data_IF_696489741368
#
_entry.id   IF_696489741368
#
_cell.length_a   1.000
_cell.length_b   1.000
_cell.length_c   1.000
_cell.angle_alpha   90.00
_cell.angle_beta   90.00
_cell.angle_gamma   90.00
#
_symmetry.space_group_name_H-M   'P 1'
#
loop_
_entity.id
_entity.type
_entity.pdbx_description
1 polymer ?
#
# COMPACT_ATOMS: atom_id res chain seq x y z
N UNK A 1 -6.82 -21.31 39.73
CA UNK A 1 -7.86 -20.77 38.80
C UNK A 1 -7.56 -21.52 37.46
N UNK A 2 -7.93 -21.45 36.90
CA UNK A 2 -7.91 -22.44 35.21
C UNK A 2 -6.77 -21.51 34.49
N UNK A 3 -6.14 -21.70 34.29
CA UNK A 3 -4.83 -20.96 33.51
C UNK A 3 -5.55 -20.55 31.94
N UNK A 4 -6.06 -19.52 31.91
CA UNK A 4 -6.63 -18.92 30.61
C UNK A 4 -5.87 -18.68 29.37
N UNK A 5 -5.90 -19.05 28.72
CA UNK A 5 -4.91 -19.05 27.29
C UNK A 5 -4.70 -17.44 27.05
N UNK A 6 -3.80 -17.55 27.25
CA UNK A 6 -3.00 -15.52 27.08
C UNK A 6 -3.94 -15.26 24.89
N UNK A 7 -4.10 -16.23 24.48
CA UNK A 7 -4.81 -15.92 23.20
C UNK A 7 -5.82 -15.84 23.28
N UNK A 8 -6.72 -16.54 24.15
CA UNK A 8 -8.48 -16.32 24.30
C UNK A 8 -8.91 -14.87 24.37
N UNK A 9 -7.85 -13.59 24.75
CA UNK A 9 -8.25 -12.36 25.22
C UNK A 9 -8.04 -11.28 23.66
N UNK A 10 -7.43 -12.44 22.60
CA UNK A 10 -7.88 -11.46 21.48
C UNK A 10 -8.78 -11.17 20.80
N UNK A 11 -8.80 -10.05 20.44
CA UNK A 11 -10.35 -9.90 19.72
C UNK A 11 -10.04 -10.64 17.87
N UNK A 12 -9.37 -11.30 17.50
CA UNK A 12 -8.53 -11.86 16.55
C UNK A 12 -8.85 -13.04 16.45
N UNK A 13 -8.83 -13.83 18.02
CA UNK A 13 -9.57 -15.12 17.98
C UNK A 13 -11.04 -15.38 18.84
N UNK A 14 -11.72 -14.58 18.60
CA UNK A 14 -13.06 -14.59 19.82
C UNK A 14 -13.77 -14.65 17.92
N UNK A 15 -14.83 -15.52 18.91
CA UNK A 15 -15.77 -16.20 18.19
C UNK A 15 -17.02 -15.24 17.43
N UNK A 16 -17.48 -15.62 15.92
CA UNK A 16 -18.05 -13.99 15.06
C UNK A 16 -19.50 -14.79 15.15
N UNK A 17 -20.13 -13.60 16.08
CA UNK A 17 -21.73 -14.16 16.59
C UNK A 17 -22.85 -14.48 14.90
N UNK A 18 -21.94 -13.54 13.82
CA UNK A 18 -22.77 -13.47 12.82
C UNK A 18 -22.26 -14.78 11.53
N UNK A 19 -21.22 -15.72 12.31
CA UNK A 19 -20.98 -16.74 11.32
C UNK A 19 -21.09 -17.81 12.08
N UNK A 20 -21.99 -17.94 13.03
CA UNK A 20 -22.10 -19.48 14.07
C UNK A 20 -22.24 -20.32 12.86
N UNK A 21 -23.14 -20.17 12.14
CA UNK A 21 -23.90 -21.39 11.01
C UNK A 21 -23.28 -21.15 9.55
N UNK A 22 -22.31 -20.70 9.72
CA UNK A 22 -21.79 -20.52 7.92
C UNK A 22 -21.40 -21.67 7.23
N UNK A 23 -20.98 -23.01 7.77
CA UNK A 23 -20.86 -24.20 7.42
C UNK A 23 -22.03 -25.26 6.70
N UNK A 24 -23.40 -24.50 7.33
CA UNK A 24 -24.89 -24.45 6.61
C UNK A 24 -25.45 -24.02 5.38
N UNK A 25 -24.52 -22.82 5.47
CA UNK A 25 -24.80 -21.85 4.39
C UNK A 25 -25.12 -21.83 2.82
N UNK A 26 -25.55 -21.85 2.18
CA UNK A 26 -24.90 -21.68 0.30
C UNK A 26 -24.17 -21.04 0.15
N UNK A 27 -23.16 -21.39 -1.23
CA UNK A 27 -22.17 -20.37 -1.98
C UNK A 27 -22.72 -18.91 -1.57
N UNK A 28 -23.82 -18.54 -1.93
CA UNK A 28 -23.91 -17.05 -2.10
C UNK A 28 -24.24 -16.35 -0.85
N UNK A 29 -24.94 -16.80 0.31
CA UNK A 29 -25.36 -16.29 1.22
C UNK A 29 -23.38 -16.39 1.90
N UNK A 30 -23.10 -17.16 1.84
CA UNK A 30 -21.29 -17.53 2.22
C UNK A 30 -20.84 -16.19 1.77
N UNK A 31 -20.64 -15.81 0.32
CA UNK A 31 -20.39 -14.58 -0.29
C UNK A 31 -20.76 -13.33 0.51
N UNK A 32 -22.43 -13.12 1.09
CA UNK A 32 -22.66 -12.02 1.35
C UNK A 32 -22.68 -11.53 2.97
N UNK A 33 -22.30 -13.20 3.56
CA UNK A 33 -22.23 -12.36 5.30
C UNK A 33 -20.89 -12.19 4.81
N UNK A 34 -19.45 -12.69 3.97
CA UNK A 34 -18.49 -11.85 4.23
C UNK A 34 -18.65 -10.56 3.42
N UNK A 35 -19.25 -9.86 2.42
CA UNK A 35 -19.53 -9.09 2.12
C UNK A 35 -19.93 -7.94 3.59
N UNK A 36 -20.55 -8.60 3.99
CA UNK A 36 -21.23 -7.75 5.09
C UNK A 36 -20.11 -7.55 5.98
N UNK A 37 -19.56 -8.44 6.38
CA UNK A 37 -18.49 -8.67 7.69
C UNK A 37 -17.58 -7.27 7.21
N UNK A 38 -16.79 -7.73 6.00
CA UNK A 38 -16.02 -6.37 5.28
C UNK A 38 -16.09 -5.09 5.63
N UNK A 39 -17.63 -4.80 5.10
CA UNK A 39 -18.30 -3.45 5.40
C UNK A 39 -17.61 -3.04 6.63
N UNK A 40 -18.02 -3.36 7.85
CA UNK A 40 -17.32 -3.08 9.38
C UNK A 40 -16.08 -2.57 9.40
N UNK A 41 -15.19 -3.06 8.66
CA UNK A 41 -13.70 -3.08 8.38
C UNK A 41 -13.14 -1.89 7.73
N UNK A 42 -13.90 -1.12 6.73
CA UNK A 42 -13.77 -0.02 6.31
C UNK A 42 -14.06 0.99 7.77
N UNK A 43 -15.34 0.91 8.38
CA UNK A 43 -15.51 1.58 9.59
C UNK A 43 -14.10 2.00 10.37
N UNK A 44 -13.70 0.50 10.65
CA UNK A 44 -12.40 0.40 11.42
C UNK A 44 -11.17 1.05 11.02
N UNK A 45 -11.12 1.41 9.71
CA UNK A 45 -9.92 2.06 9.24
C UNK A 45 -10.22 3.60 9.17
N UNK A 46 -11.45 3.69 9.06
CA UNK A 46 -12.04 5.15 9.31
C UNK A 46 -11.24 5.79 10.24
N UNK A 47 -11.66 4.95 11.38
CA UNK A 47 -11.89 5.07 12.69
C UNK A 47 -9.61 5.89 13.05
N UNK A 48 -9.10 5.18 12.34
CA UNK A 48 -7.31 5.36 12.60
C UNK A 48 -6.98 6.46 11.29
N UNK A 49 -8.12 7.40 10.81
CA UNK A 49 -7.89 8.33 9.92
C UNK A 49 -6.59 9.00 10.36
N UNK A 50 -6.87 9.79 11.69
CA UNK A 50 -5.64 10.87 12.36
C UNK A 50 -4.41 10.13 12.57
N UNK A 51 -4.44 8.68 12.33
CA UNK A 51 -3.17 8.06 13.07
C UNK A 51 -2.74 7.73 11.50
N UNK A 52 -3.21 7.24 10.32
CA UNK A 52 -2.66 6.78 9.26
C UNK A 52 -2.25 8.37 8.87
N UNK A 53 -2.68 9.51 8.99
CA UNK A 53 -2.21 10.96 8.39
C UNK A 53 -0.91 11.21 8.81
N UNK A 54 -1.11 10.68 10.26
CA UNK A 54 0.79 11.02 11.17
C UNK A 54 1.28 10.04 10.46
N UNK A 55 0.77 8.86 10.60
CA UNK A 55 2.36 8.04 9.57
C UNK A 55 2.83 8.49 8.12
N UNK A 56 1.89 8.89 7.55
CA UNK A 56 1.93 9.54 6.43
C UNK A 56 3.15 10.80 6.30
N UNK A 57 2.65 11.64 7.36
CA UNK A 57 3.59 12.44 7.47
C UNK A 57 5.34 12.00 8.28
N UNK A 58 4.97 11.27 9.06
CA UNK A 58 6.40 10.41 9.40
C UNK A 58 7.33 10.02 8.01
N UNK A 59 6.26 9.01 7.29
CA UNK A 59 7.12 8.41 6.36
C UNK A 59 7.36 9.55 5.45
N UNK A 60 7.14 10.53 4.95
CA UNK A 60 6.85 11.49 3.95
C UNK A 60 8.39 12.25 4.36
N UNK A 61 8.60 12.81 5.48
CA UNK A 61 9.50 13.60 6.32
C UNK A 61 10.57 12.61 6.40
N UNK A 62 10.43 11.21 6.85
CA UNK A 62 11.61 10.36 6.28
C UNK A 62 12.45 10.21 5.01
N UNK A 63 11.86 10.08 3.64
CA UNK A 63 11.60 9.55 2.36
C UNK A 63 12.41 11.17 2.28
N UNK A 64 11.89 12.73 2.77
CA UNK A 64 12.82 13.80 2.41
C UNK A 64 14.14 13.65 2.81
N UNK A 65 14.52 13.00 3.79
CA UNK A 65 15.73 13.08 4.64
C UNK A 65 16.67 11.56 3.97
N UNK A 66 16.31 11.33 2.51
CA UNK A 66 16.64 9.94 2.32
C UNK A 66 16.82 8.80 2.97
N UNK A 67 15.97 8.99 4.11
CA UNK A 67 15.82 7.49 4.61
C UNK A 67 14.78 6.26 3.87
N UNK A 68 14.52 5.10 4.84
CA UNK A 68 13.91 3.71 4.10
C UNK A 68 12.69 3.63 4.84
N UNK A 69 11.83 2.99 4.04
CA UNK A 69 10.57 2.40 4.86
C UNK A 69 11.18 1.24 5.38
N UNK A 70 11.08 0.51 6.02
CA UNK A 70 11.00 -1.40 6.59
C UNK A 70 9.92 -1.67 6.94
N UNK A 71 9.27 -2.38 6.11
CA UNK A 71 7.86 -3.37 6.58
C UNK A 71 8.56 -4.90 7.54
N UNK A 72 7.97 -4.82 8.33
CA UNK A 72 8.39 -5.88 9.60
C UNK A 72 7.37 -6.86 9.27
N UNK A 73 6.98 -8.17 9.29
CA UNK A 73 5.96 -9.25 9.44
C UNK A 73 6.58 -10.74 9.81
N UNK A 74 5.29 -11.00 9.93
CA UNK A 74 4.89 -13.05 9.49
C UNK A 74 3.39 -12.90 8.69
N UNK A 75 3.26 -14.11 8.15
CA UNK A 75 2.53 -14.92 7.91
C UNK A 75 2.46 -13.31 6.34
N UNK A 76 1.01 -13.56 6.59
CA UNK A 76 -0.18 -12.40 5.93
C UNK A 76 0.21 -11.07 5.82
N UNK A 77 0.50 -10.70 6.97
CA UNK A 77 1.44 -9.18 7.48
C UNK A 77 2.72 -9.32 6.74
N UNK A 78 3.67 -10.16 6.45
CA UNK A 78 4.60 -10.01 6.41
C UNK A 78 4.53 -10.01 4.83
N UNK A 79 3.93 -10.83 3.85
CA UNK A 79 3.61 -10.55 2.56
C UNK A 79 2.87 -9.56 1.89
N UNK A 80 2.04 -8.82 2.93
CA UNK A 80 1.32 -7.51 2.29
C UNK A 80 2.76 -6.37 2.60
N UNK A 81 3.57 -6.39 3.33
CA UNK A 81 5.12 -5.52 3.23
C UNK A 81 5.65 -5.81 2.00
N UNK A 82 5.79 -7.51 1.96
CA UNK A 82 6.58 -7.59 0.55
C UNK A 82 5.87 -7.23 -0.52
N UNK A 83 4.85 -7.44 -0.66
CA UNK A 83 3.34 -6.48 -2.28
C UNK A 83 3.77 -5.24 -1.83
N UNK A 84 3.74 -4.66 -0.68
CA UNK A 84 3.57 -2.88 -0.80
C UNK A 84 5.10 -2.39 -1.41
N UNK A 85 6.26 -3.03 -0.83
CA UNK A 85 7.84 -2.68 -1.35
C UNK A 85 8.02 -3.06 -2.86
N UNK A 86 7.56 -4.07 -3.44
CA UNK A 86 7.40 -4.49 -4.69
C UNK A 86 7.09 -3.37 -5.67
N UNK A 87 5.47 -3.05 -5.19
CA UNK A 87 4.66 -2.09 -6.31
C UNK A 87 5.22 -0.56 -5.79
N UNK A 88 6.48 -0.22 -5.13
CA UNK A 88 6.74 1.22 -5.02
C UNK A 88 7.38 1.74 -6.56
N UNK A 89 8.66 0.93 -6.88
CA UNK A 89 9.39 0.85 -7.70
C UNK A 89 8.51 1.20 -9.00
N UNK A 90 8.00 0.41 -9.61
CA UNK A 90 6.73 0.85 -10.95
C UNK A 90 5.91 1.59 -10.75
N UNK A 91 5.60 2.06 -9.52
CA UNK A 91 4.27 3.22 -9.67
C UNK A 91 5.19 4.36 -9.26
N UNK A 92 6.44 4.75 -8.41
CA UNK A 92 6.48 6.03 -8.40
C UNK A 92 8.37 5.98 -8.40
N UNK A 93 9.08 5.17 -8.74
CA UNK A 93 10.47 5.36 -9.56
C UNK A 93 10.95 5.05 -8.40
N UNK A 94 10.54 4.99 -7.33
CA UNK A 94 11.55 4.95 -6.04
C UNK A 94 12.53 3.63 -6.47
N UNK A 95 14.15 3.57 -6.06
CA UNK A 95 15.05 2.56 -5.48
C UNK A 95 14.59 1.30 -5.15
N UNK A 96 14.57 0.74 -5.43
CA UNK A 96 14.24 -0.51 -4.37
C UNK A 96 14.62 -1.11 -3.10
N UNK A 97 16.05 -0.23 -2.78
CA UNK A 97 16.49 0.27 -1.55
C UNK A 97 15.81 1.49 -0.24
N UNK A 98 14.96 2.07 -1.37
CA UNK A 98 13.97 2.68 -0.03
C UNK A 98 12.50 2.48 0.20
N UNK A 99 12.41 1.32 0.14
CA UNK A 99 10.90 0.43 0.87
C UNK A 99 11.52 -0.84 0.43
N UNK A 100 11.36 -1.41 1.47
CA UNK A 100 11.93 -2.77 2.18
C UNK A 100 11.25 -3.92 2.83
N UNK A 101 11.57 -5.11 2.82
CA UNK A 101 10.56 -5.41 3.50
C UNK A 101 11.26 -6.96 4.14
N UNK A 102 10.83 -7.21 5.56
CA UNK A 102 11.48 -8.24 6.12
C UNK A 102 10.60 -9.31 6.72
N UNK A 103 10.83 -11.08 6.44
CA UNK A 103 9.44 -11.42 6.34
C UNK A 103 9.71 -12.86 7.75
N UNK A 104 9.52 -13.16 8.63
CA UNK A 104 9.13 -14.01 9.51
C UNK A 104 9.65 -15.59 8.54
N UNK A 105 10.60 -16.52 8.66
CA UNK A 105 11.06 -17.44 7.48
C UNK A 105 11.34 -17.13 6.60
N UNK A 106 11.76 -16.28 6.23
CA UNK A 106 12.69 -15.51 4.90
C UNK A 106 11.92 -15.74 3.81
N UNK A 107 12.84 -15.97 2.77
CA UNK A 107 11.87 -15.98 1.11
C UNK A 107 10.74 -17.19 0.88
N UNK A 108 11.53 -18.68 1.76
CA UNK A 108 10.86 -19.51 1.26
C UNK A 108 9.06 -19.15 2.06
N UNK A 109 9.01 -18.27 3.16
CA UNK A 109 8.06 -18.35 3.78
C UNK A 109 6.87 -17.31 3.02
N UNK A 110 7.43 -16.89 1.60
CA UNK A 110 6.78 -16.15 0.83
C UNK A 110 5.81 -16.53 0.12
N UNK A 111 6.02 -17.89 0.00
CA UNK A 111 5.10 -18.72 -1.29
C UNK A 111 4.20 -19.93 -0.03
N UNK A 112 5.55 -20.60 1.08
CA UNK A 112 4.75 -21.73 1.69
C UNK A 112 4.32 -21.21 2.74
N UNK A 113 3.41 -21.72 3.73
CA UNK A 113 3.28 -21.67 5.44
C UNK A 113 4.48 -22.04 6.29
N UNK A 114 4.97 -21.40 6.90
CA UNK A 114 5.99 -21.94 8.00
C UNK A 114 5.30 -21.34 9.37
N UNK A 115 4.87 -22.70 9.88
CA UNK A 115 4.92 -22.37 11.51
C UNK A 115 5.98 -22.07 12.38
N UNK A 116 5.64 -21.38 13.42
CA UNK A 116 6.57 -21.50 14.82
C UNK A 116 7.27 -20.29 14.21
N UNK A 117 7.70 -19.51 13.28
CA UNK A 117 8.48 -18.75 12.63
C UNK A 117 8.09 -17.89 13.27
N UNK A 118 7.09 -17.16 13.55
CA UNK A 118 6.72 -15.56 14.27
C UNK A 118 7.18 -15.73 15.30
N UNK A 119 7.00 -16.63 16.06
CA UNK A 119 7.64 -16.61 17.79
C UNK A 119 9.24 -16.19 18.18
N UNK A 120 9.63 -16.28 16.69
CA UNK A 120 11.38 -16.28 17.06
C UNK A 120 11.76 -14.93 17.63
N UNK A 121 11.63 -14.32 19.09
CA UNK A 121 12.21 -13.14 18.95
C UNK A 121 13.26 -12.57 18.50
N UNK A 122 14.44 -13.85 18.37
CA UNK A 122 16.45 -13.53 18.13
C UNK A 122 15.69 -13.60 16.80
N UNK A 123 15.56 -14.33 16.25
CA UNK A 123 15.07 -13.88 14.78
C UNK A 123 15.08 -12.89 13.58
N UNK A 124 13.83 -12.34 14.44
CA UNK A 124 13.67 -10.67 14.13
C UNK A 124 14.58 -10.04 14.26
N UNK A 125 15.64 -9.76 15.82
CA UNK A 125 16.42 -8.86 15.66
C UNK A 125 17.17 -8.96 14.90
N UNK A 126 17.93 -10.07 14.53
CA UNK A 126 19.08 -10.56 13.80
C UNK A 126 18.37 -10.23 12.09
N UNK A 127 17.18 -10.50 11.79
CA UNK A 127 16.90 -10.16 10.16
C UNK A 127 16.95 -8.10 10.55
N UNK A 128 16.49 -7.57 10.99
CA UNK A 128 16.52 -5.97 11.26
C UNK A 128 17.69 -5.80 11.39
N UNK A 129 18.42 -6.31 11.63
CA UNK A 129 20.09 -5.77 11.94
C UNK A 129 20.74 -6.34 10.55
N UNK A 130 20.66 -6.99 10.08
CA UNK A 130 21.02 -7.31 8.49
C UNK A 130 20.77 -5.81 7.71
N UNK A 131 19.75 -4.96 7.72
CA UNK A 131 19.42 -4.01 7.36
C UNK A 131 20.18 -2.60 7.40
N UNK A 132 20.39 -2.87 8.73
CA UNK A 132 21.36 -1.74 9.24
C UNK A 132 20.60 -0.39 9.82
N UNK A 133 19.61 -0.88 10.12
CA UNK A 133 18.45 0.53 10.00
C UNK A 133 19.05 1.97 10.99
N UNK A 134 18.58 3.00 10.75
CA UNK A 134 19.51 4.27 11.36
C UNK A 134 18.43 5.42 12.08
N UNK A 135 18.74 6.40 12.34
CA UNK A 135 18.22 7.47 12.71
C UNK A 135 16.78 8.17 11.50
N UNK A 136 17.75 7.98 10.50
CA UNK A 136 17.07 8.53 8.97
C UNK A 136 15.68 7.59 8.78
N UNK A 137 15.83 6.36 9.38
CA UNK A 137 14.66 5.67 8.60
C UNK A 137 13.42 4.96 9.26
N UNK A 138 12.18 4.51 9.02
CA UNK A 138 11.29 4.44 9.85
C UNK A 138 11.03 2.93 9.29
N UNK A 139 10.93 2.34 10.82
CA UNK A 139 10.37 0.71 10.40
C UNK A 139 8.99 0.45 10.85
N UNK A 140 8.15 -0.83 10.07
CA UNK A 140 6.78 -0.42 9.90
C UNK A 140 6.84 -2.01 10.77
N UNK A 141 6.10 -2.45 12.02
CA UNK A 141 6.13 -3.69 12.32
C UNK A 141 4.80 -3.58 12.00
N UNK A 142 4.03 -5.18 11.22
CA UNK A 142 2.92 -5.61 10.90
C UNK A 142 2.61 -6.66 11.51
N UNK A 143 1.57 -6.73 12.43
CA UNK A 143 0.98 -7.91 13.29
C UNK A 143 -0.41 -7.67 13.57
N UNK A 144 -1.11 -8.62 12.62
CA UNK A 144 -2.72 -8.48 12.86
C UNK A 144 -2.96 -8.95 14.22
N UNK A 145 -2.72 -9.62 15.49
CA UNK A 145 -2.89 -10.12 16.67
C UNK A 145 -2.06 -9.28 18.22
N UNK A 146 -1.56 -8.37 17.22
CA UNK A 146 -0.28 -7.52 17.77
C UNK A 146 0.63 -8.50 18.99
N UNK A 147 1.10 -9.76 18.55
CA UNK A 147 1.28 -10.90 19.62
C UNK A 147 2.79 -11.40 19.08
N UNK A 148 2.80 -11.08 17.23
CA UNK A 148 4.28 -11.77 16.76
C UNK A 148 5.82 -11.46 17.67
N UNK A 149 6.39 -12.16 18.12
CA UNK A 149 7.43 -11.94 19.02
C UNK A 149 8.93 -11.47 17.73
N UNK A 150 8.64 -12.81 16.53
CA UNK A 150 9.53 -11.75 15.50
C UNK A 150 9.64 -10.24 15.40
N UNK A 151 8.14 -9.94 15.18
CA UNK A 151 8.33 -8.10 14.89
C UNK A 151 8.56 -7.92 15.87
N UNK A 152 8.25 -7.77 17.29
CA UNK A 152 8.41 -7.31 18.33
C UNK A 152 10.34 -7.22 18.69
N UNK A 153 10.54 -8.57 18.16
CA UNK A 153 12.38 -8.07 18.05
C UNK A 153 12.63 -7.94 17.43
N UNK A 154 12.21 -7.10 15.94
CA UNK A 154 12.76 -6.30 14.99
C UNK A 154 12.67 -5.15 15.53
N UNK A 155 11.40 -4.35 16.12
CA UNK A 155 11.09 -3.53 16.36
C UNK A 155 12.07 -2.76 17.56
N UNK A 156 12.79 -3.72 18.54
CA UNK A 156 13.47 -3.37 20.09
C UNK A 156 14.62 -3.18 19.13
N UNK A 157 14.81 -3.72 18.13
CA UNK A 157 16.43 -4.10 17.33
C UNK A 157 16.78 -2.46 17.25
N UNK A 158 15.53 -2.28 16.22
CA UNK A 158 15.62 -1.04 15.54
C UNK A 158 15.21 0.08 16.10
N UNK A 159 14.45 0.41 17.18
CA UNK A 159 14.61 1.36 17.78
C UNK A 159 15.83 1.68 18.67
N UNK A 160 16.73 0.81 19.00
CA UNK A 160 18.32 0.98 19.32
C UNK A 160 19.44 1.35 18.50
N UNK A 161 18.64 1.50 17.68
CA UNK A 161 19.51 1.93 16.65
C UNK A 161 19.23 3.43 16.28
N UNK A 162 18.11 3.84 16.71
CA UNK A 162 17.53 5.13 16.54
C UNK A 162 16.45 5.32 15.01
N UNK A 163 16.20 4.39 14.77
CA UNK A 163 14.98 4.19 13.40
C UNK A 163 13.60 4.68 14.52
N UNK A 164 12.79 5.41 13.74
CA UNK A 164 11.29 5.44 14.28
C UNK A 164 10.70 4.10 13.97
N UNK A 165 9.57 4.21 14.70
CA UNK A 165 8.82 2.72 14.60
C UNK A 165 7.16 3.19 14.64
N UNK A 166 6.79 2.90 13.81
CA UNK A 166 5.40 2.97 13.78
C UNK A 166 4.86 0.93 13.46
N UNK A 167 4.10 0.99 14.26
CA UNK A 167 3.34 -0.25 14.58
C UNK A 167 1.58 -0.49 13.64
N UNK A 168 1.19 -1.58 12.81
CA UNK A 168 0.16 -1.48 12.44
C UNK A 168 -0.17 -3.13 13.04
N UNK A 169 -1.59 -2.87 13.45
CA UNK A 169 -2.08 -4.00 14.51
C UNK A 169 -3.86 -4.09 14.21
N UNK A 170 -4.65 -5.08 14.22
CA UNK A 170 -5.46 -4.82 14.52
C UNK A 170 -6.26 -5.01 15.96
N UNK A 171 -5.62 -5.58 16.60
CA UNK A 171 -5.54 -5.33 17.99
C UNK A 171 -5.47 -4.22 19.06
N UNK A 172 -6.18 -3.22 19.39
CA UNK A 172 -6.38 -1.97 20.29
C UNK A 172 -6.11 -1.93 21.34
N UNK A 173 -5.80 -3.26 22.04
CA UNK A 173 -4.99 -3.45 23.48
C UNK A 173 -3.91 -3.98 23.59
N UNK A 174 -3.11 -3.93 22.24
CA UNK A 174 -1.60 -4.48 22.38
C UNK A 174 -0.14 -3.66 23.12
N UNK A 175 0.08 -4.33 23.85
CA UNK A 175 0.99 -3.90 24.64
C UNK A 175 2.38 -3.21 23.79
N UNK A 176 2.36 -3.16 22.77
CA UNK A 176 3.53 -2.44 22.34
C UNK A 176 3.33 -0.94 21.43
N UNK A 177 2.01 -0.46 22.10
CA UNK A 177 1.72 0.77 22.08
C UNK A 177 2.15 1.63 22.66
N UNK A 178 2.48 1.52 23.72
CA UNK A 178 3.92 2.09 24.97
C UNK A 178 4.98 2.24 24.12
N UNK A 179 5.43 1.57 23.51
CA UNK A 179 6.84 0.75 23.08
C UNK A 179 7.18 1.83 21.57
N UNK A 180 6.42 1.97 20.74
CA UNK A 180 6.10 2.20 19.58
C UNK A 180 6.08 3.78 19.57
N UNK A 181 6.54 4.80 18.20
CA UNK A 181 6.02 6.21 18.08
C UNK A 181 4.80 6.39 17.60
N UNK A 182 4.40 5.51 17.01
CA UNK A 182 2.83 5.13 16.21
C UNK A 182 2.48 3.85 16.11
N UNK A 183 1.00 4.01 17.12
CA UNK A 183 0.41 2.93 17.00
C UNK A 183 -0.78 2.94 15.80
N UNK A 184 -1.22 2.17 14.77
CA UNK A 184 -2.44 2.71 14.19
C UNK A 184 -2.66 1.31 14.29
N UNK A 185 -4.01 0.85 15.05
CA UNK A 185 -4.84 -0.12 15.33
C UNK A 185 -6.21 -0.13 14.84
N UNK A 186 -6.09 -0.94 13.58
CA UNK A 186 -7.54 -0.81 13.42
C UNK A 186 -8.67 -1.85 14.10
N UNK A 187 -9.44 -1.85 14.72
CA UNK A 187 -10.39 -2.69 15.68
C UNK A 187 -11.07 -3.64 14.57
N UNK A 188 -10.95 -4.84 14.10
CA UNK A 188 -12.14 -5.35 12.75
C UNK A 188 -12.64 -6.10 13.56
N UNK A 189 -12.73 -6.15 14.65
CA UNK A 189 -13.25 -7.66 15.81
C UNK A 189 -12.94 -9.28 14.88
N UNK A 190 -13.81 -10.15 15.43
CA UNK A 190 -13.73 -11.39 14.90
C UNK A 190 -13.83 -11.71 13.56
N UNK A 191 -13.12 -12.81 12.84
CA UNK A 191 -13.49 -13.04 11.81
C UNK A 191 -14.49 -13.94 11.50
N UNK A 192 -14.76 -14.22 10.27
CA UNK A 192 -16.02 -15.02 9.77
C UNK A 192 -15.50 -16.17 9.96
N UNK A 193 -14.11 -16.84 10.07
CA UNK A 193 -13.44 -18.28 10.46
C UNK A 193 -12.55 -17.53 11.55
N UNK A 194 -12.93 -17.93 12.91
CA UNK A 194 -12.53 -17.94 14.14
C UNK A 194 -10.96 -17.74 13.62
N UNK A 195 -9.86 -16.54 14.29
CA UNK A 195 -8.53 -16.90 14.51
C UNK A 195 -7.84 -16.61 12.85
N UNK A 196 -8.74 -16.28 11.75
CA UNK A 196 -8.33 -16.37 10.25
C UNK A 196 -7.82 -14.74 10.05
N UNK A 197 -7.09 -14.07 10.80
CA UNK A 197 -6.34 -12.98 10.52
C UNK A 197 -5.97 -12.25 8.68
N UNK A 198 -6.37 -13.38 7.83
CA UNK A 198 -6.22 -12.90 6.76
C UNK A 198 -7.26 -12.75 5.38
N UNK A 199 -8.10 -12.75 6.35
CA UNK A 199 -9.26 -11.84 6.11
C UNK A 199 -9.66 -10.65 6.47
N UNK A 200 -10.33 -10.18 7.03
CA UNK A 200 -10.52 -8.67 7.36
C UNK A 200 -9.58 -7.89 7.90
N UNK A 201 -8.82 -8.62 9.03
CA UNK A 201 -7.42 -7.91 9.69
C UNK A 201 -6.34 -7.91 8.40
N UNK A 202 -6.30 -8.96 7.69
CA UNK A 202 -5.26 -8.84 6.59
C UNK A 202 -5.98 -7.73 5.00
N UNK A 203 -7.45 -7.48 4.82
CA UNK A 203 -7.91 -6.20 4.33
C UNK A 203 -7.29 -5.22 4.57
N UNK A 204 -7.77 -4.73 5.97
CA UNK A 204 -7.63 -3.51 7.04
C UNK A 204 -6.17 -2.91 6.91
N UNK A 205 -5.64 -4.16 7.08
CA UNK A 205 -3.83 -4.29 6.99
C UNK A 205 -3.14 -3.65 5.49
N UNK A 206 -3.85 -3.84 4.77
CA UNK A 206 -3.80 -3.73 2.79
C UNK A 206 -3.79 -2.57 3.01
N UNK A 207 -4.93 -1.88 3.32
CA UNK A 207 -5.43 -0.98 3.33
C UNK A 207 -4.84 0.45 4.06
N UNK A 208 -4.05 0.14 5.66
CA UNK A 208 -3.55 0.91 6.18
C UNK A 208 -2.19 1.02 4.87
N UNK A 209 -1.58 0.08 5.34
CA UNK A 209 -0.21 0.27 4.00
C UNK A 209 -0.36 0.71 3.13
N UNK A 210 -1.13 1.01 2.11
CA UNK A 210 -1.30 1.44 0.88
C UNK A 210 -1.82 3.11 0.97
N UNK A 211 -2.62 3.27 2.16
CA UNK A 211 -2.56 5.12 2.26
C UNK A 211 -1.30 5.07 3.05
N UNK A 212 -0.31 5.09 4.21
CA UNK A 212 0.84 4.98 4.42
C UNK A 212 1.69 5.30 2.85
N UNK A 213 1.79 4.71 2.41
CA UNK A 213 3.09 4.82 1.31
C UNK A 213 2.48 5.68 0.27
N UNK A 214 1.41 5.69 -0.43
CA UNK A 214 0.82 6.17 -1.21
C UNK A 214 0.47 7.96 -0.99
N UNK A 215 0.09 8.00 0.41
CA UNK A 215 -0.16 9.19 0.96
C UNK A 215 1.10 9.66 1.28
N UNK A 216 2.36 9.41 1.30
CA UNK A 216 3.92 9.57 1.31
C UNK A 216 4.05 9.78 0.25
N UNK A 217 4.39 8.88 -0.76
CA UNK A 217 4.48 9.39 -2.05
C UNK A 217 3.75 10.95 -2.55
N UNK A 218 2.22 10.87 -2.88
CA UNK A 218 1.99 11.87 -2.72
C UNK A 218 2.57 13.17 -2.11
N UNK A 219 2.48 13.38 -0.58
CA UNK A 219 2.86 14.59 -0.46
C UNK A 219 4.65 14.70 -0.43
N UNK A 220 5.34 13.74 -1.01
CA UNK A 220 6.63 13.97 -1.38
C UNK A 220 6.72 14.42 -3.57
N UNK A 221 5.86 14.94 -4.36
CA UNK A 221 5.62 15.23 -5.07
C UNK A 221 5.74 13.75 -6.07
N UNK A 222 5.70 13.06 -5.55
CA UNK A 222 5.52 11.70 -6.58
C UNK A 222 4.39 11.13 -7.72
N UNK A 223 3.51 12.59 -7.69
CA UNK A 223 2.27 12.63 -8.33
C UNK A 223 2.01 14.25 -8.91
N UNK A 224 1.30 14.47 -9.95
CA UNK A 224 1.00 15.65 -10.36
C UNK A 224 -1.19 15.65 -10.78
N UNK A 225 -1.48 16.18 -9.90
CA UNK A 225 -2.78 15.67 -9.41
C UNK A 225 -2.84 14.31 -8.87
N UNK A 226 -3.60 12.96 -9.71
CA UNK A 226 -3.84 11.76 -9.48
C UNK A 226 -3.01 10.98 -10.95
N UNK A 227 -2.08 11.87 -11.72
CA UNK A 227 -1.08 11.17 -12.77
C UNK A 227 0.25 10.79 -12.29
N UNK A 228 0.85 9.45 -12.43
CA UNK A 228 1.89 8.53 -12.01
C UNK A 228 2.71 9.78 -12.59
N UNK A 229 3.20 10.54 -12.28
CA UNK A 229 4.42 10.93 -13.22
C UNK A 229 5.94 10.79 -13.16
N UNK A 230 6.14 10.34 -12.35
CA UNK A 230 7.55 9.46 -11.24
C UNK A 230 6.95 7.94 -12.48
N UNK A 231 6.35 7.45 -13.01
CA UNK A 231 6.36 6.11 -13.50
C UNK A 231 8.09 5.49 -13.77
N UNK A 232 8.04 4.52 -13.90
CA UNK A 232 8.99 3.63 -14.20
C UNK A 232 8.62 3.48 -16.02
N UNK A 233 9.36 3.52 -17.09
CA UNK A 233 9.04 2.99 -18.49
C UNK A 233 9.64 1.65 -18.27
N UNK A 234 9.56 0.59 -17.68
CA UNK A 234 10.88 -0.98 -17.86
C UNK A 234 9.89 -1.39 -18.81
N UNK A 235 8.43 -1.31 -19.23
CA UNK A 235 7.88 -1.85 -20.50
C UNK A 235 7.06 -1.18 -20.81
N UNK A 236 6.54 -2.04 -22.20
CA UNK A 236 5.83 -1.23 -23.25
C UNK A 236 4.26 -0.47 -22.75
N UNK A 237 3.65 -1.14 -21.61
CA UNK A 237 2.70 -0.54 -20.88
C UNK A 237 3.12 0.48 -20.18
N UNK A 238 3.72 0.66 -19.71
CA UNK A 238 4.53 2.13 -18.90
C UNK A 238 5.28 2.72 -19.70
N UNK A 239 5.78 2.41 -21.04
CA UNK A 239 6.03 3.63 -22.02
C UNK A 239 5.08 4.26 -22.53
N UNK A 240 3.99 3.16 -22.91
CA UNK A 240 2.69 3.64 -23.40
C UNK A 240 1.67 4.39 -21.98
N UNK A 241 2.03 4.21 -21.03
CA UNK A 241 1.32 5.63 -20.13
C UNK A 241 2.03 6.57 -19.90
N UNK A 242 3.42 6.69 -20.13
CA UNK A 242 3.97 7.74 -20.07
C UNK A 242 3.91 8.36 -21.28
N UNK A 243 3.78 7.97 -22.16
CA UNK A 243 3.55 8.95 -23.39
C UNK A 243 1.66 9.75 -23.61
N UNK A 244 0.65 8.61 -22.78
CA UNK A 244 -0.79 9.63 -22.50
C UNK A 244 -0.44 10.48 -21.56
N UNK A 245 0.47 10.43 -20.68
CA UNK A 245 0.51 11.19 -19.36
C UNK A 245 1.04 12.44 -20.29
N UNK A 246 2.36 12.67 -20.53
CA UNK A 246 2.76 13.83 -21.26
C UNK A 246 1.50 14.49 -22.00
N UNK A 247 0.91 13.75 -23.34
CA UNK A 247 -0.40 14.14 -23.81
C UNK A 247 -1.28 14.53 -23.14
N UNK A 248 -1.84 14.00 -22.13
CA UNK A 248 -2.83 14.87 -21.24
C UNK A 248 -2.27 16.18 -20.59
N UNK A 249 -1.09 16.13 -20.18
CA UNK A 249 -0.20 17.33 -19.41
C UNK A 249 -0.09 18.73 -20.33
N UNK A 250 0.53 18.09 -21.26
CA UNK A 250 0.77 19.36 -22.38
C UNK A 250 -0.01 19.64 -24.01
N UNK A 251 -0.84 18.45 -24.09
CA UNK A 251 -1.94 18.75 -25.32
C UNK A 251 -0.81 18.14 -26.71
N UNK A 252 0.37 18.08 -26.50
CA UNK A 252 0.77 17.29 -27.85
C UNK A 252 0.21 15.66 -27.83
N UNK A 253 0.66 15.75 -29.47
CA UNK A 253 -0.15 14.68 -29.83
C UNK A 253 0.76 13.31 -29.69
N UNK A 254 0.27 11.90 -29.78
CA UNK A 254 1.07 11.10 -29.12
C UNK A 254 3.00 10.71 -29.89
N UNK A 255 2.44 10.91 -31.10
CA UNK A 255 4.09 10.63 -31.40
C UNK A 255 4.87 11.68 -31.19
N UNK A 256 4.40 12.88 -30.98
CA UNK A 256 5.20 14.19 -30.56
C UNK A 256 5.76 14.13 -28.72
N UNK A 257 4.91 13.18 -28.78
CA UNK A 257 4.62 13.05 -26.81
C UNK A 257 6.03 11.98 -26.81
N UNK A 258 6.19 10.60 -27.54
CA UNK A 258 7.11 9.81 -28.03
C UNK A 258 8.49 10.62 -28.04
N UNK A 259 8.67 11.44 -29.03
CA UNK A 259 10.07 11.99 -29.75
C UNK A 259 10.28 12.91 -28.19
N UNK A 260 9.47 13.70 -27.37
CA UNK A 260 9.68 14.57 -26.52
C UNK A 260 10.59 13.57 -25.31
N UNK A 261 9.60 12.25 -24.91
CA UNK A 261 10.17 11.43 -24.41
C UNK A 261 11.70 10.53 -24.25
N UNK A 262 11.62 10.79 -25.42
CA UNK A 262 13.10 10.15 -25.90
C UNK A 262 14.01 10.94 -25.89
N UNK A 263 14.02 11.90 -26.19
CA UNK A 263 15.21 13.40 -25.92
C UNK A 263 15.04 13.69 -24.20
N UNK A 264 14.01 13.67 -23.58
CA UNK A 264 13.76 13.35 -22.38
C UNK A 264 14.58 11.99 -21.09
N UNK A 265 15.23 11.27 -22.23
CA UNK A 265 15.39 9.93 -21.66
C UNK A 265 14.27 9.02 -20.86
N UNK A 266 13.42 9.34 -21.10
CA UNK A 266 11.89 8.77 -20.59
C UNK A 266 11.63 9.34 -19.11
N UNK A 267 12.09 10.59 -18.92
CA UNK A 267 11.53 11.18 -17.52
C UNK A 267 10.54 11.80 -17.38
N UNK A 268 9.45 10.94 -17.30
CA UNK A 268 7.67 12.30 -17.52
C UNK A 268 8.21 13.79 -17.35
N UNK A 269 8.64 13.27 -15.78
CA UNK A 269 8.55 15.35 -15.22
C UNK A 269 9.28 16.12 -15.92
N UNK A 270 10.69 15.74 -16.30
CA UNK A 270 11.47 16.46 -17.43
C UNK A 270 11.02 16.41 -18.58
N UNK A 271 10.50 15.38 -19.53
CA UNK A 271 9.55 16.20 -20.96
C UNK A 271 8.39 17.15 -20.26
N UNK A 272 7.97 16.68 -19.64
CA UNK A 272 6.70 18.01 -19.31
C UNK A 272 7.40 19.13 -19.11
N UNK A 273 8.23 19.30 -18.28
CA UNK A 273 8.53 20.64 -17.80
C UNK A 273 9.27 21.58 -19.38
N UNK A 274 10.63 20.65 -20.14
CA UNK A 274 10.99 21.13 -20.80
C UNK A 274 9.93 21.31 -21.84
N UNK A 275 8.85 20.68 -22.71
CA UNK A 275 7.52 21.52 -23.20
C UNK A 275 6.78 22.63 -22.57
N UNK A 276 6.40 22.25 -21.06
CA UNK A 276 5.80 23.70 -20.51
C UNK A 276 6.58 25.30 -20.53
N UNK A 277 7.96 25.10 -20.49
CA UNK A 277 9.06 25.98 -20.50
C UNK A 277 9.90 26.44 -21.48
N UNK A 278 10.18 25.48 -22.50
CA UNK A 278 11.15 25.99 -23.42
C UNK A 278 12.81 25.00 -22.99
N UNK A 279 12.96 24.71 -21.72
CA UNK A 279 14.38 24.39 -21.22
C UNK A 279 14.94 23.18 -21.85
N UNK A 280 15.85 23.33 -22.11
CA UNK A 280 16.92 21.92 -22.30
C UNK A 280 16.34 21.10 -21.04
N UNK A 281 17.13 19.46 -21.87
CA UNK A 281 16.60 18.68 -20.21
C UNK A 281 17.15 18.72 -18.94
N UNK A 282 18.34 19.02 -19.25
CA UNK A 282 19.58 19.66 -17.43
C UNK A 282 18.93 20.69 -17.26
N UNK A 283 18.52 21.40 -17.29
CA UNK A 283 17.84 22.98 -17.30
C UNK A 283 16.79 22.48 -16.48
N UNK A 284 15.55 21.53 -17.12
CA UNK A 284 14.66 20.84 -16.44
C UNK A 284 14.62 19.82 -15.68
N UNK A 285 15.66 19.36 -15.17
CA UNK A 285 16.27 18.56 -14.15
C UNK A 285 16.58 19.61 -13.33
N UNK A 286 17.52 20.36 -13.51
CA UNK A 286 17.99 21.38 -12.76
C UNK A 286 16.45 22.07 -12.08
N UNK A 287 15.54 22.82 -12.61
CA UNK A 287 14.32 23.06 -12.14
C UNK A 287 13.80 22.22 -11.23
N UNK A 288 13.23 20.95 -11.36
CA UNK A 288 12.92 19.93 -10.49
C UNK A 288 13.47 19.82 -9.28
N UNK A 289 14.69 19.50 -9.54
CA UNK A 289 15.11 19.31 -7.89
C UNK A 289 15.29 20.68 -7.08
N UNK A 290 15.42 21.87 -7.86
CA UNK A 290 15.10 23.11 -7.17
C UNK A 290 13.88 23.16 -6.29
N UNK A 291 12.40 22.63 -6.64
CA UNK A 291 11.20 22.60 -6.76
C UNK A 291 10.94 21.01 -5.71
N UNK A 292 11.65 20.71 -5.46
CA UNK A 292 11.70 19.39 -4.72
C UNK A 292 10.87 17.83 -5.48
N UNK A 293 11.10 18.27 -6.63
CA UNK A 293 10.43 17.10 -7.55
C UNK A 293 9.27 17.27 -7.66
N UNK A 294 8.71 18.93 -6.55
CA UNK A 294 7.43 18.52 -7.46
C UNK A 294 6.85 19.33 -8.41
N UNK A 295 5.90 19.08 -9.28
CA UNK A 295 5.58 18.91 -10.73
C UNK A 295 4.92 20.65 -10.49
N UNK A 296 3.78 21.06 -9.48
CA UNK A 296 3.16 22.28 -9.07
C UNK A 296 4.11 23.28 -8.75
N UNK A 297 5.33 23.31 -7.74
CA UNK A 297 6.35 23.80 -8.07
C UNK A 297 7.29 24.14 -8.79
N UNK A 298 7.69 23.30 -9.87
CA UNK A 298 8.02 23.37 -10.92
C UNK A 298 7.58 24.04 -12.08
N UNK A 299 6.43 24.19 -12.11
CA UNK A 299 5.65 24.64 -13.49
C UNK A 299 4.63 26.00 -12.53
N UNK A 300 4.49 26.09 -12.03
CA UNK A 300 3.89 27.14 -11.22
C UNK A 300 2.21 27.00 -11.45
N UNK A 301 1.71 26.08 -11.89
CA UNK A 301 0.48 25.72 -12.25
C UNK A 301 -0.38 24.20 -11.42
N UNK A 302 -1.65 24.65 -11.87
CA UNK A 302 -2.77 23.76 -11.61
C UNK A 302 -3.10 22.61 -12.58
N UNK A 303 -3.18 21.12 -12.43
CA UNK A 303 -3.68 20.50 -13.97
C UNK A 303 -4.71 20.04 -13.12
N UNK A 304 -5.64 20.25 -12.51
CA UNK A 304 -6.72 19.70 -12.38
C UNK A 304 -7.87 20.64 -13.39
N UNK A 305 -7.61 21.80 -13.53
CA UNK A 305 -8.91 22.20 -14.78
C UNK A 305 -8.60 22.07 -15.80
N UNK A 306 -7.24 21.22 -16.34
CA UNK A 306 -6.98 20.50 -17.49
C UNK A 306 -7.70 18.96 -17.68
N UNK A 307 -7.44 18.10 -16.23
CA UNK A 307 -8.29 17.22 -16.10
C UNK A 307 -9.77 17.18 -16.20
N UNK A 308 -10.55 17.65 -15.46
CA UNK A 308 -11.48 18.31 -15.70
C UNK A 308 -12.70 18.60 -16.89
N UNK A 309 -11.39 19.62 -17.49
CA UNK A 309 -11.95 19.59 -19.22
C UNK A 309 -12.01 18.11 -19.96
N UNK A 310 -11.14 17.40 -19.48
CA UNK A 310 -10.90 16.02 -20.33
C UNK A 310 -11.77 15.07 -19.81
N UNK A 311 -12.27 15.24 -18.64
CA UNK A 311 -13.65 14.50 -18.23
C UNK A 311 -14.84 14.43 -18.73
N UNK A 312 -15.39 16.13 -19.03
CA UNK A 312 -16.02 16.68 -19.61
C UNK A 312 -16.46 16.29 -20.98
N UNK A 313 -15.35 16.54 -21.36
CA UNK A 313 -15.62 16.02 -23.23
C UNK A 313 -15.91 15.10 -23.49
N UNK A 314 -15.30 13.85 -22.04
CA UNK A 314 -15.62 12.06 -22.40
C UNK A 314 -17.01 11.95 -22.20
N UNK A 315 -18.00 12.81 -21.29
CA UNK A 315 -19.23 12.49 -20.71
C UNK A 315 -20.02 12.92 -22.10
N UNK A 316 -19.22 14.19 -22.79
CA UNK A 316 -20.34 14.76 -24.17
C UNK A 316 -20.08 13.65 -25.00
N UNK A 317 -18.94 13.04 -24.94
CA UNK A 317 -19.08 12.11 -26.38
C UNK A 317 -19.35 10.70 -25.93
N UNK A 318 -19.73 10.08 -24.46
CA UNK A 318 -20.36 8.92 -24.10
C UNK A 318 -21.66 9.00 -24.47
N UNK A 319 -22.83 9.45 -24.74
CA UNK A 319 -23.62 10.06 -24.74
C UNK A 319 -24.46 9.31 -25.74
N UNK A 320 -23.41 8.52 -26.92
CA UNK A 320 -23.83 7.88 -28.04
C UNK A 320 -24.00 6.70 -28.18
N UNK A 321 -23.53 5.73 -26.86
CA UNK A 321 -23.86 4.27 -26.54
C UNK A 321 -23.46 3.63 -25.82
N UNK A 322 -24.76 3.58 -24.74
CA UNK A 322 -24.85 3.08 -23.81
C UNK A 322 -26.23 2.11 -24.40
N UNK A 323 -25.71 1.14 -25.29
CA UNK A 323 -26.70 0.01 -25.19
C UNK A 323 -26.01 -1.04 -24.23
N UNK A 324 -27.09 -1.38 -23.46
CA UNK A 324 -27.22 -2.03 -21.53
C UNK A 324 -26.89 -3.72 -22.50
N UNK A 325 -26.47 -4.30 -23.26
CA UNK A 325 -26.31 -5.53 -22.91
C UNK A 325 -26.25 -6.41 -21.94
N UNK A 326 -27.42 -6.56 -21.20
CA UNK A 326 -27.21 -7.24 -19.95
C UNK A 326 -26.42 -8.61 -20.62
N UNK A 327 -25.23 -8.96 -20.18
CA UNK A 327 -24.73 -10.06 -19.88
C UNK A 327 -25.69 -10.78 -19.26
N UNK A 328 -26.16 -11.84 -19.81
CA UNK A 328 -26.84 -13.22 -19.54
C UNK A 328 -25.59 -13.85 -19.46
N UNK A 329 -25.10 -14.46 -17.69
CA UNK A 329 -24.35 -15.05 -17.33
C UNK A 329 -24.88 -16.79 -17.94
N UNK A 330 -24.43 -17.46 -18.25
CA UNK A 330 -25.32 -18.59 -18.74
C UNK A 330 -24.82 -19.63 -17.61
N UNK A 331 -26.35 -19.76 -16.81
CA UNK A 331 -26.20 -21.19 -15.90
C UNK A 331 -25.33 -22.07 -15.94
N UNK A 332 -24.45 -22.06 -15.40
CA UNK A 332 -23.61 -23.27 -15.08
C UNK A 332 -24.16 -24.50 -14.50
N UNK A 333 -24.20 -25.61 -15.34
CA UNK A 333 -25.34 -26.68 -14.73
C UNK A 333 -23.69 -27.47 -13.99
N UNK A 334 -24.08 -27.76 -13.02
CA UNK A 334 -22.79 -28.51 -12.31
C UNK A 334 -23.57 -29.87 -12.34
N UNK A 335 -22.94 -30.86 -12.36
CA UNK A 335 -23.24 -32.35 -12.63
C UNK A 335 -23.79 -32.88 -11.77
N UNK A 336 -24.72 -33.49 -10.88
CA UNK A 336 -25.40 -33.97 -10.16
C UNK A 336 -24.70 -35.32 -9.40
N UNK A 337 -24.46 -34.72 -8.41
CA UNK A 337 -23.94 -36.00 -7.39
C UNK A 337 -24.32 -37.55 -7.69
N UNK A 338 -23.80 -38.29 -7.96
CA UNK A 338 -24.67 -40.09 -8.27
C UNK A 338 -24.25 -40.29 -6.42
N UNK A 339 -25.32 -40.63 -6.75
CA UNK A 339 -25.72 -41.59 -5.34
C UNK A 339 -25.16 -42.77 -4.83
#
# INVERSE_FOLDING_TARGET
>A
MPVRSKWQSLPTEAINAFSLGIDKLDAADVVDLMINEDRKMLDAVKRERERIAVGVEIIAATLRKNGRIIFVGAGTSGRLGILESAEMPPTFGTSPSYVQAIMAGGRDAIFNAKEGVEDNYEEGARAINRLRPTKKDVVIGVSASGMTQFVRGALTRARKSGARIIFVTCDPGTELQTFVDLTIAPGVGAEVIAGSTRLKAGTATKLVLNMLTTGAMVRIGKTYGNLMVDVQTGSEKLKDRARRIVNIVTGLEYEEADKLLKVAQWNVKAAIVMQKTGLSYVKAIARLRKAHDSMREALGEDIEPRLRGLLQGHAEGSAVTTNQSRMDIPSIKLPRARS
#
